data_IF_949232590125
#
_entry.id   IF_949232590125
#
_cell.length_a   1.000
_cell.length_b   1.000
_cell.length_c   1.000
_cell.angle_alpha   90.00
_cell.angle_beta   90.00
_cell.angle_gamma   90.00
#
_symmetry.space_group_name_H-M   'P 1'
#
loop_
_entity.id
_entity.type
_entity.pdbx_description
1 polymer ?
#
# COMPACT_ATOMS: atom_id res chain seq x y z
N UNK A 1 -14.43 -10.31 -12.72
CA UNK A 1 -13.54 -9.94 -12.37
C UNK A 1 -13.35 -10.12 -10.98
N UNK A 2 -12.53 -11.59 -10.05
CA UNK A 2 -12.69 -11.68 -9.17
C UNK A 2 -11.57 -10.78 -8.26
N UNK A 3 -12.45 -10.04 -7.59
CA UNK A 3 -10.80 -9.25 -6.42
C UNK A 3 -10.53 -9.57 -5.30
N UNK A 4 -9.38 -9.60 -5.05
CA UNK A 4 -8.80 -10.04 -3.88
C UNK A 4 -7.77 -8.91 -3.01
N UNK A 5 -8.20 -8.77 -1.70
CA UNK A 5 -7.50 -8.28 -0.97
C UNK A 5 -6.87 -9.15 -0.05
N UNK A 6 -5.11 -8.62 0.23
CA UNK A 6 -4.17 -9.34 1.00
C UNK A 6 -3.85 -8.69 2.26
N UNK A 7 -4.37 -8.54 3.38
CA UNK A 7 -3.60 -7.84 4.47
C UNK A 7 -2.35 -8.36 4.91
N UNK A 8 -1.47 -7.26 4.98
CA UNK A 8 -0.03 -7.77 5.44
C UNK A 8 0.48 -6.59 6.07
N UNK A 9 1.18 -6.77 7.59
CA UNK A 9 1.79 -5.95 8.40
C UNK A 9 2.77 -5.15 7.59
N UNK A 10 3.25 -3.88 7.57
CA UNK A 10 4.49 -3.24 7.74
C UNK A 10 5.18 -3.03 8.68
N UNK A 11 4.52 -3.03 10.20
CA UNK A 11 5.12 -3.17 11.50
C UNK A 11 5.67 -4.30 12.08
N UNK A 12 6.90 -4.19 11.75
CA UNK A 12 8.12 -5.60 12.55
C UNK A 12 9.02 -4.28 13.33
N UNK A 13 8.70 -3.55 14.43
CA UNK A 13 9.64 -2.44 14.59
C UNK A 13 10.66 -3.21 15.14
N UNK A 14 10.42 -4.61 15.83
CA UNK A 14 11.20 -4.98 16.53
C UNK A 14 12.37 -5.68 15.60
N UNK A 15 11.90 -6.02 14.35
CA UNK A 15 13.45 -6.25 12.98
C UNK A 15 14.03 -5.11 12.35
N UNK A 16 13.62 -4.15 12.12
CA UNK A 16 13.83 -3.00 11.38
C UNK A 16 15.30 -2.72 11.85
N UNK A 17 15.42 -2.64 13.06
CA UNK A 17 16.84 -2.96 13.10
C UNK A 17 17.84 -3.30 12.85
N UNK A 18 17.34 -4.47 12.39
CA UNK A 18 18.61 -5.67 11.81
C UNK A 18 18.53 -5.60 10.26
N UNK A 19 17.27 -5.37 9.34
CA UNK A 19 17.10 -4.84 8.18
C UNK A 19 17.29 -3.50 8.02
N UNK A 20 18.81 -3.19 7.27
CA UNK A 20 19.08 -1.93 7.26
C UNK A 20 18.92 -1.53 5.19
N UNK A 21 17.99 -2.24 4.88
CA UNK A 21 16.98 -2.14 3.80
C UNK A 21 16.10 -3.12 3.47
N UNK A 22 14.95 -2.50 2.51
CA UNK A 22 13.76 -2.69 1.70
C UNK A 22 12.91 -2.62 3.15
N UNK A 23 11.83 -1.59 2.86
CA UNK A 23 10.19 -1.95 3.43
C UNK A 23 9.44 -2.93 2.28
N UNK A 24 9.17 -4.25 3.26
CA UNK A 24 8.28 -4.94 1.85
C UNK A 24 7.30 -4.20 1.04
N UNK A 25 6.78 -3.26 0.67
CA UNK A 25 6.04 -2.53 0.09
C UNK A 25 7.06 -2.29 -1.24
N UNK A 26 8.40 -1.90 -1.17
CA UNK A 26 9.12 -1.99 -2.53
C UNK A 26 9.38 -3.09 -2.89
N UNK A 27 9.63 -4.52 -2.26
CA UNK A 27 9.77 -5.42 -2.96
C UNK A 27 8.53 -6.04 -4.07
N UNK A 28 7.36 -5.81 -3.07
CA UNK A 28 6.27 -6.34 -3.62
C UNK A 28 6.14 -5.66 -5.03
N UNK A 29 5.95 -4.12 -5.10
CA UNK A 29 5.84 -2.81 -6.18
C UNK A 29 6.87 -3.27 -7.52
N UNK A 30 8.05 -3.66 -7.11
CA UNK A 30 9.51 -3.61 -7.74
C UNK A 30 8.95 -5.20 -8.49
N UNK A 31 8.56 -6.21 -7.87
CA UNK A 31 7.92 -7.90 -8.61
C UNK A 31 6.81 -7.69 -9.38
N UNK A 32 5.90 -6.60 -8.59
CA UNK A 32 4.85 -6.48 -9.74
C UNK A 32 5.20 -5.74 -10.69
N UNK A 33 5.69 -4.35 -10.92
CA UNK A 33 6.32 -4.09 -12.15
C UNK A 33 7.27 -4.52 -12.83
N UNK A 34 8.18 -5.72 -12.84
CA UNK A 34 8.77 -6.57 -13.42
C UNK A 34 8.21 -7.65 -14.32
N UNK A 35 6.38 -7.82 -13.89
CA UNK A 35 5.46 -8.77 -14.28
C UNK A 35 4.87 -7.77 -14.96
N UNK A 36 4.91 -6.65 -15.36
CA UNK A 36 3.68 -5.77 -16.10
C UNK A 36 2.83 -5.41 -15.40
N UNK A 37 2.16 -5.82 -14.11
CA UNK A 37 0.96 -5.75 -13.44
C UNK A 37 1.37 -4.32 -12.64
N UNK A 38 0.18 -4.04 -13.32
CA UNK A 38 -0.48 -2.52 -12.23
C UNK A 38 -1.30 -2.42 -12.80
N UNK A 39 -2.15 -1.52 -11.55
CA UNK A 39 -3.87 -1.49 -11.53
C UNK A 39 -4.78 -1.38 -13.00
N UNK A 40 -6.24 -1.68 -12.83
CA UNK A 40 -6.23 -2.71 -12.09
C UNK A 40 -6.28 -3.92 -11.76
N UNK A 41 -5.30 -4.16 -12.18
CA UNK A 41 -5.31 -5.90 -12.09
C UNK A 41 -4.40 -6.14 -10.09
N UNK A 42 -3.51 -5.07 -10.41
CA UNK A 42 -2.50 -5.38 -8.79
C UNK A 42 -2.34 -3.53 -8.45
N UNK A 43 -2.99 -3.68 -7.25
CA UNK A 43 -2.88 -1.59 -6.63
C UNK A 43 -2.82 -2.26 -5.17
N UNK A 44 -1.54 -1.47 -4.69
CA UNK A 44 -0.96 -1.73 -3.43
C UNK A 44 -1.53 -0.20 -2.41
N UNK A 45 -2.34 -0.30 -1.71
CA UNK A 45 -2.88 0.35 -0.61
C UNK A 45 -1.79 0.30 0.78
N UNK A 46 -1.24 1.37 1.32
CA UNK A 46 -0.80 1.77 2.54
C UNK A 46 -2.22 2.15 3.41
N UNK A 47 -2.54 1.45 4.33
CA UNK A 47 -3.47 1.71 5.15
C UNK A 47 -2.85 1.39 6.22
N UNK A 48 -3.42 1.70 7.64
CA UNK A 48 -3.39 1.04 8.80
C UNK A 48 -4.94 0.41 9.12
N UNK A 49 -4.23 -1.01 9.60
CA UNK A 49 -5.31 -1.47 10.02
C UNK A 49 -6.36 -1.82 11.44
N UNK A 50 -5.69 -0.67 11.58
CA UNK A 50 -6.98 0.03 12.78
C UNK A 50 -7.73 1.39 12.76
N UNK A 51 -7.69 1.63 11.39
CA UNK A 51 -8.68 3.11 10.45
C UNK A 51 -8.96 2.33 9.64
N UNK A 52 -10.28 2.91 9.43
CA UNK A 52 -11.10 2.71 7.99
C UNK A 52 -9.95 2.91 6.89
N UNK A 53 -10.71 1.69 5.85
CA UNK A 53 -9.64 1.20 4.98
C UNK A 53 -10.22 1.97 3.35
N UNK A 54 -9.35 2.16 2.89
CA UNK A 54 -9.68 3.69 1.60
C UNK A 54 -10.23 2.68 0.58
N UNK A 55 -11.38 2.15 0.92
CA UNK A 55 -11.71 0.74 -0.35
C UNK A 55 -13.42 0.96 0.28
N UNK A 56 -14.33 1.40 -0.99
CA UNK A 56 -15.35 1.39 -1.40
C UNK A 56 -16.20 0.17 -0.66
N UNK A 57 -17.41 0.30 0.02
CA UNK A 57 -18.34 -0.95 0.59
C UNK A 57 -18.74 -1.61 -0.56
N UNK A 58 -18.78 -2.69 -0.16
CA UNK A 58 -19.56 -3.44 -1.47
C UNK A 58 -18.68 -3.99 -2.39
N UNK A 59 -17.68 -3.77 -2.10
CA UNK A 59 -16.49 -3.48 -3.59
C UNK A 59 -15.25 -4.71 -3.63
N UNK A 60 -15.57 -5.60 -3.16
CA UNK A 60 -14.35 -6.77 -2.77
C UNK A 60 -15.45 -8.38 -2.74
N UNK A 61 -14.61 -9.23 -3.33
CA UNK A 61 -15.15 -10.42 -3.34
C UNK A 61 -14.53 -11.16 -2.52
N UNK A 62 -13.51 -11.28 -2.47
CA UNK A 62 -12.43 -11.95 -1.23
C UNK A 62 -11.37 -11.48 -0.68
N UNK A 63 -11.59 -11.39 0.87
CA UNK A 63 -10.25 -11.43 1.16
C UNK A 63 -9.24 -12.30 2.24
N UNK A 64 -7.93 -12.33 1.41
CA UNK A 64 -7.12 -13.14 2.06
C UNK A 64 -5.79 -12.38 3.47
N UNK A 65 -5.65 -13.17 4.26
CA UNK A 65 -5.02 -12.73 5.53
C UNK A 65 -4.06 -13.81 6.27
N UNK A 66 -2.96 -13.36 6.46
CA UNK A 66 -1.91 -14.51 7.27
C UNK A 66 -1.41 -13.76 7.94
N UNK A 67 -1.52 -14.28 9.40
CA UNK A 67 -1.14 -13.90 10.70
C UNK A 67 -0.89 -13.19 11.28
N UNK A 68 -1.21 -11.61 9.93
CA UNK A 68 -1.17 -10.25 10.69
C UNK A 68 -2.11 -9.39 11.68
N UNK A 69 -3.37 -10.06 11.54
CA UNK A 69 -4.57 -9.55 12.74
C UNK A 69 -4.24 -10.41 14.08
N UNK A 70 -2.99 -10.73 14.20
CA UNK A 70 -2.76 -11.29 15.67
C UNK A 70 -1.85 -10.47 16.08
N UNK A 71 -1.50 -9.50 15.28
CA UNK A 71 -0.22 -8.32 15.81
C UNK A 71 -0.84 -6.75 16.50
N UNK A 72 -2.86 -7.24 16.51
CA UNK A 72 -3.95 -6.30 17.01
C UNK A 72 -4.15 -6.63 18.45
N UNK A 73 -4.84 -5.32 18.92
CA UNK A 73 -5.20 -5.56 20.04
C UNK A 73 -6.96 -6.74 20.11
N UNK A 74 -7.55 -7.06 20.79
CA UNK A 74 -8.59 -7.58 20.87
C UNK A 74 -9.67 -6.66 20.28
N UNK A 75 -9.99 -5.25 20.70
CA UNK A 75 -10.68 -4.39 20.17
C UNK A 75 -10.29 -4.21 19.08
N UNK A 76 -9.16 -3.13 18.16
CA UNK A 76 -8.59 -3.19 17.12
C UNK A 76 -9.17 -4.48 16.03
N UNK A 77 -8.89 -5.91 16.62
CA UNK A 77 -9.57 -6.98 15.72
C UNK A 77 -10.78 -7.11 15.42
N UNK A 78 -11.50 -6.83 16.23
CA UNK A 78 -12.95 -6.72 16.38
C UNK A 78 -13.56 -5.49 15.22
N UNK A 79 -12.86 -4.46 15.20
CA UNK A 79 -12.63 -2.97 14.91
C UNK A 79 -12.80 -3.20 13.18
N UNK A 80 -11.27 -4.01 12.89
CA UNK A 80 -10.97 -4.44 11.32
C UNK A 80 -11.98 -5.69 11.05
N UNK A 81 -12.47 -6.40 11.38
CA UNK A 81 -13.80 -7.14 11.03
C UNK A 81 -14.73 -6.62 10.79
N UNK A 82 -15.43 -5.57 11.28
CA UNK A 82 -16.53 -4.60 11.09
C UNK A 82 -16.16 -4.33 9.88
N UNK A 83 -14.86 -3.08 9.37
CA UNK A 83 -14.28 -3.00 8.13
C UNK A 83 -14.20 -4.18 7.38
N UNK A 84 -13.76 -4.96 7.32
CA UNK A 84 -13.64 -6.15 6.40
C UNK A 84 -14.48 -6.40 5.75
N UNK A 85 -15.57 -6.57 6.93
CA UNK A 85 -17.66 -6.75 6.53
C UNK A 85 -18.07 -5.49 5.59
N UNK A 86 -17.79 -4.94 6.20
CA UNK A 86 -17.96 -3.10 5.19
C UNK A 86 -17.74 -3.66 3.75
N UNK A 87 -16.54 -3.98 3.24
CA UNK A 87 -15.68 -3.48 2.02
C UNK A 87 -15.76 -4.73 1.13
N UNK A 88 -16.24 -6.09 2.13
CA UNK A 88 -16.95 -7.04 1.31
C UNK A 88 -18.59 -6.88 0.42
N UNK A 89 -18.20 -7.37 -0.68
CA UNK A 89 -19.78 -7.62 -1.12
C UNK A 89 -20.56 -8.59 -0.53
N UNK A 90 -21.52 -8.76 -0.77
CA UNK A 90 -22.39 -9.53 -0.15
C UNK A 90 -22.24 -10.60 -1.32
N UNK A 91 -22.08 -11.99 -0.19
CA UNK A 91 -21.84 -13.14 -1.39
C UNK A 91 -20.14 -13.34 -0.64
N UNK A 92 -19.90 -12.36 -0.43
CA UNK A 92 -18.04 -12.30 -0.37
C UNK A 92 -17.22 -13.12 0.34
N UNK A 93 -16.21 -13.44 0.79
CA UNK A 93 -15.45 -14.59 1.68
C UNK A 93 -14.40 -13.83 2.11
N UNK A 94 -14.34 -14.61 3.08
CA UNK A 94 -12.95 -14.22 3.84
C UNK A 94 -11.85 -15.37 4.47
N UNK A 95 -10.77 -15.90 4.13
CA UNK A 95 -9.82 -17.04 4.49
C UNK A 95 -8.55 -15.91 4.77
N UNK A 96 -8.88 -16.65 6.21
CA UNK A 96 -7.89 -16.00 7.04
C UNK A 96 -6.83 -16.88 7.86
N UNK A 97 -5.62 -17.24 8.12
CA UNK A 97 -4.37 -17.92 8.20
C UNK A 97 -3.84 -17.83 9.79
N UNK A 98 -4.24 -17.60 10.69
CA UNK A 98 -4.06 -17.15 12.16
C UNK A 98 -3.90 -18.00 13.42
N UNK A 99 -2.97 -17.59 14.11
CA UNK A 99 -2.84 -18.48 15.54
C UNK A 99 -4.38 -18.55 16.30
N UNK A 100 -4.60 -18.91 16.74
CA UNK A 100 -5.90 -19.22 17.91
C UNK A 100 -5.16 -19.67 19.03
N UNK A 101 -6.12 -19.08 20.36
CA UNK A 101 -5.00 -19.68 21.24
C UNK A 101 -6.37 -20.55 21.77
N UNK A 102 -5.57 -21.86 22.37
CA UNK A 102 -6.44 -22.98 22.97
C UNK A 102 -7.28 -22.75 24.23
N UNK A 103 -6.58 -21.82 25.05
CA UNK A 103 -6.49 -21.73 26.53
C UNK A 103 -5.53 -19.90 26.81
N UNK A 104 -6.40 -19.32 28.03
CA UNK A 104 -5.80 -17.93 28.30
C UNK A 104 -4.53 -18.63 28.21
N UNK A 105 -3.82 -17.47 27.68
CA UNK A 105 -2.46 -17.44 27.37
C UNK A 105 -1.53 -16.78 28.96
N UNK A 106 -1.04 -17.49 29.27
CA UNK A 106 0.21 -16.55 30.57
C UNK A 106 0.93 -15.15 29.95
N UNK A 107 1.01 -14.40 31.35
CA UNK A 107 1.75 -13.24 30.79
C UNK A 107 2.62 -13.07 30.74
N UNK A 108 3.76 -13.82 30.60
CA UNK A 108 5.26 -14.11 30.13
C UNK A 108 5.18 -14.60 28.81
N UNK A 109 4.10 -15.25 28.24
CA UNK A 109 3.85 -15.28 26.80
C UNK A 109 3.25 -14.01 25.94
N UNK A 110 2.15 -13.21 26.52
CA UNK A 110 1.34 -12.19 26.07
C UNK A 110 2.82 -11.02 26.25
N UNK A 111 3.84 -10.91 26.84
CA UNK A 111 4.89 -10.16 27.45
C UNK A 111 6.08 -10.39 26.59
N UNK A 112 5.96 -11.55 25.89
CA UNK A 112 7.24 -11.63 25.26
C UNK A 112 7.63 -11.23 23.65
N UNK A 113 8.55 -10.92 23.37
CA UNK A 113 8.78 -10.38 22.08
C UNK A 113 8.86 -11.26 21.21
N UNK A 114 9.52 -12.34 21.04
CA UNK A 114 9.39 -13.26 19.80
C UNK A 114 7.87 -14.06 19.96
N UNK A 115 7.28 -13.94 21.00
CA UNK A 115 5.92 -14.74 20.29
C UNK A 115 4.78 -13.74 19.92
N UNK A 116 5.38 -12.10 20.24
CA UNK A 116 4.61 -11.40 19.31
C UNK A 116 4.98 -11.07 18.19
N UNK A 117 6.06 -11.47 17.46
CA UNK A 117 6.67 -11.38 16.29
C UNK A 117 5.87 -12.93 15.73
N UNK A 118 5.87 -14.16 16.59
CA UNK A 118 5.61 -15.24 16.30
C UNK A 118 4.10 -15.45 15.80
N UNK A 119 3.55 -14.19 16.19
CA UNK A 119 1.94 -13.95 16.45
C UNK A 119 1.37 -14.62 16.99
N UNK A 120 1.69 -14.78 18.21
CA UNK A 120 1.18 -16.11 19.43
C UNK A 120 0.85 -15.32 20.19
N UNK A 121 1.14 -14.20 21.17
CA UNK A 121 1.26 -13.43 22.15
C UNK A 121 -0.53 -12.48 21.93
N UNK A 122 -0.48 -12.35 20.72
CA UNK A 122 -2.10 -11.62 19.98
C UNK A 122 -3.11 -12.68 19.76
N UNK A 123 -3.14 -14.29 19.56
CA UNK A 123 -4.02 -15.28 19.89
C UNK A 123 -5.07 -14.93 20.99
N UNK A 124 -6.16 -14.80 20.16
CA UNK A 124 -7.49 -14.63 21.28
C UNK A 124 -7.91 -16.29 21.06
N UNK A 125 -8.68 -16.73 22.29
CA UNK A 125 -9.86 -17.91 22.12
C UNK A 125 -10.37 -18.23 21.13
N UNK A 126 -10.70 -19.63 20.49
CA UNK A 126 -11.65 -19.90 19.44
C UNK A 126 -13.01 -19.07 19.54
N UNK A 127 -13.62 -19.48 20.15
CA UNK A 127 -14.64 -18.75 20.59
C UNK A 127 -15.11 -17.41 20.94
N UNK A 128 -13.89 -16.54 21.15
CA UNK A 128 -13.77 -15.14 21.00
C UNK A 128 -13.69 -14.75 19.91
N UNK A 129 -12.83 -15.22 19.17
CA UNK A 129 -12.52 -15.12 17.54
C UNK A 129 -13.79 -15.02 16.99
N UNK A 130 -14.51 -16.46 16.91
CA UNK A 130 -15.92 -16.47 16.49
C UNK A 130 -17.02 -15.53 16.48
N UNK A 131 -16.84 -15.45 17.95
CA UNK A 131 -17.75 -14.12 18.58
C UNK A 131 -17.62 -12.54 18.02
N UNK A 132 -16.39 -12.24 17.77
CA UNK A 132 -15.80 -10.92 16.93
C UNK A 132 -16.40 -11.36 15.40
N UNK A 133 -15.87 -12.38 15.03
CA UNK A 133 -16.42 -12.38 13.10
C UNK A 133 -18.32 -12.39 13.48
N UNK A 134 -19.00 -12.98 14.13
CA UNK A 134 -20.51 -12.78 14.46
C UNK A 134 -21.20 -11.69 14.26
N UNK A 135 -20.46 -10.95 15.36
CA UNK A 135 -20.61 -9.35 15.72
C UNK A 135 -20.26 -8.14 14.55
N UNK A 136 -19.24 -9.01 13.41
CA UNK A 136 -19.04 -8.16 12.65
C UNK A 136 -19.93 -8.44 11.24
N UNK A 137 -21.29 -9.22 11.89
CA UNK A 137 -22.08 -9.52 10.46
C UNK A 137 -21.79 -10.87 10.12
N UNK A 138 -20.43 -11.93 10.42
CA UNK A 138 -20.26 -12.65 9.28
C UNK A 138 -21.65 -14.03 9.76
N UNK A 139 -21.91 -14.59 8.62
CA UNK A 139 -22.28 -15.94 8.97
C UNK A 139 -21.86 -17.34 8.60
N UNK A 140 -21.76 -18.41 8.94
CA UNK A 140 -21.60 -19.61 8.41
C UNK A 140 -19.62 -19.45 8.49
N UNK A 141 -19.00 -19.14 9.88
CA UNK A 141 -17.94 -19.71 10.24
C UNK A 141 -17.24 -20.90 10.66
N UNK A 142 -16.67 -21.18 9.91
CA UNK A 142 -15.91 -21.99 9.80
C UNK A 142 -14.11 -22.16 10.08
N UNK A 143 -13.89 -22.69 11.13
CA UNK A 143 -12.68 -23.27 11.73
C UNK A 143 -11.90 -24.08 11.86
N UNK A 144 -10.80 -24.23 10.95
CA UNK A 144 -10.46 -25.89 10.70
C UNK A 144 -9.03 -25.62 11.32
N UNK A 145 -8.59 -26.67 12.39
CA UNK A 145 -7.37 -26.74 12.87
C UNK A 145 -5.98 -27.26 12.18
N UNK A 146 -4.91 -25.97 11.91
CA UNK A 146 -4.34 -27.36 10.42
C UNK A 146 -3.23 -28.39 11.41
N UNK A 147 -3.30 -28.16 12.49
CA UNK A 147 -2.38 -29.35 13.30
C UNK A 147 -1.19 -29.06 13.14
N UNK A 148 -0.42 -28.12 12.89
CA UNK A 148 0.91 -27.45 12.46
C UNK A 148 1.40 -27.61 13.99
N UNK A 149 2.81 -27.59 13.95
CA UNK A 149 3.60 -27.76 15.15
C UNK A 149 4.24 -26.32 14.92
N UNK A 150 4.33 -25.81 16.35
CA UNK A 150 4.44 -24.16 16.15
C UNK A 150 5.57 -24.25 17.14
N UNK A 151 6.47 -24.92 17.58
CA UNK A 151 7.62 -25.19 18.09
C UNK A 151 8.97 -24.84 16.93
N UNK A 152 8.46 -24.95 15.69
CA UNK A 152 9.51 -24.70 14.63
C UNK A 152 10.02 -23.58 14.95
N UNK A 153 9.54 -22.49 15.51
CA UNK A 153 9.44 -21.16 15.78
C UNK A 153 10.75 -20.52 16.58
N UNK A 154 10.88 -21.77 17.52
CA UNK A 154 12.05 -20.99 18.91
C UNK A 154 13.48 -21.93 18.73
N UNK A 155 13.68 -22.64 17.27
CA UNK A 155 14.81 -23.05 17.21
C UNK A 155 14.71 -24.35 17.06
N UNK A 156 16.42 -25.12 16.52
CA UNK A 156 16.25 -26.01 15.74
C UNK A 156 15.67 -27.55 15.95
N UNK A 157 14.86 -27.82 14.64
CA UNK A 157 14.60 -29.49 14.75
C UNK A 157 14.95 -30.67 15.02
N UNK A 158 15.10 -31.30 16.26
CA UNK A 158 15.96 -32.39 16.30
C UNK A 158 15.53 -33.65 15.33
N UNK A 159 14.45 -33.36 13.99
CA UNK A 159 14.24 -34.52 13.31
C UNK A 159 14.36 -33.96 12.20
N UNK A 160 15.49 -34.04 11.40
CA UNK A 160 15.97 -33.39 9.68
C UNK A 160 17.24 -33.46 9.28
N UNK A 161 18.02 -35.28 9.35
CA UNK A 161 18.58 -35.82 8.65
C UNK A 161 18.84 -35.35 7.63
N UNK A 162 19.26 -34.30 6.71
CA UNK A 162 18.91 -33.77 5.99
C UNK A 162 20.23 -33.53 5.18
N UNK A 163 20.55 -35.29 4.24
CA UNK A 163 21.51 -35.89 2.98
C UNK A 163 21.19 -34.51 2.35
N UNK A 164 22.47 -33.52 1.68
CA UNK A 164 22.04 -32.97 0.26
C UNK A 164 21.08 -32.46 0.06
N UNK A 165 21.40 -31.37 -0.35
CA UNK A 165 20.81 -29.91 -1.62
C UNK A 165 19.64 -29.56 -2.14
N UNK A 166 19.33 -28.22 -1.18
CA UNK A 166 18.72 -27.62 -1.49
C UNK A 166 19.16 -26.23 -1.27
N UNK A 167 19.41 -25.12 -2.46
CA UNK A 167 19.64 -23.57 -2.11
C UNK A 167 18.99 -23.07 -1.07
N UNK A 168 19.37 -22.59 0.14
CA UNK A 168 18.56 -21.84 0.77
C UNK A 168 18.22 -20.69 0.75
N UNK A 169 17.08 -19.93 0.51
CA UNK A 169 16.73 -18.53 -0.04
C UNK A 169 17.22 -17.19 0.76
N UNK A 170 17.74 -17.67 2.17
CA UNK A 170 18.65 -16.47 3.29
C UNK A 170 19.56 -16.72 3.14
N UNK A 171 20.53 -15.87 3.59
CA UNK A 171 21.48 -15.58 3.94
C UNK A 171 21.75 -16.51 6.05
N UNK A 172 22.68 -16.97 6.31
CA UNK A 172 22.67 -17.59 7.86
C UNK A 172 22.66 -16.40 9.00
N UNK A 173 21.76 -16.32 9.73
CA UNK A 173 21.30 -15.28 10.97
C UNK A 173 23.03 -14.64 11.68
N UNK A 174 22.66 -13.67 11.81
CA UNK A 174 24.01 -12.86 12.45
C UNK A 174 24.57 -13.49 14.05
N UNK A 175 25.66 -13.93 14.62
CA UNK A 175 25.99 -14.28 15.77
C UNK A 175 25.09 -13.79 16.85
N UNK A 176 24.24 -14.10 18.02
CA UNK A 176 23.45 -13.70 18.57
C UNK A 176 21.92 -12.95 18.77
N UNK A 177 21.28 -13.54 17.70
CA UNK A 177 19.83 -13.05 17.30
C UNK A 177 19.12 -14.61 17.55
N UNK A 178 19.84 -15.55 18.95
CA UNK A 178 18.86 -16.47 18.96
C UNK A 178 17.52 -16.11 19.89
N UNK A 179 16.44 -15.77 19.55
CA UNK A 179 15.78 -16.27 20.69
C UNK A 179 15.74 -17.81 21.59
N UNK A 180 15.90 -17.43 22.91
CA UNK A 180 15.80 -18.53 23.71
C UNK A 180 14.09 -19.27 23.44
N UNK A 181 14.69 -20.44 23.87
CA UNK A 181 13.06 -21.31 23.55
C UNK A 181 12.51 -21.33 24.77
N UNK A 182 10.83 -20.99 24.67
CA UNK A 182 10.37 -20.59 25.95
C UNK A 182 10.41 -22.02 26.58
N UNK A 183 10.42 -22.28 27.80
CA UNK A 183 10.25 -23.30 29.06
C UNK A 183 9.01 -23.86 29.17
N UNK A 184 8.10 -23.70 27.91
CA UNK A 184 6.95 -24.27 27.94
C UNK A 184 6.02 -24.47 26.00
N UNK A 185 5.56 -25.76 26.19
CA UNK A 185 4.93 -26.15 25.07
C UNK A 185 4.24 -25.55 24.18
N UNK A 186 4.73 -24.71 23.55
CA UNK A 186 3.74 -23.29 22.75
C UNK A 186 2.40 -24.13 22.33
N UNK A 187 2.41 -25.40 21.56
CA UNK A 187 1.37 -26.08 20.53
C UNK A 187 0.52 -26.40 22.10
N UNK A 188 0.73 -26.70 23.09
CA UNK A 188 -0.31 -26.80 24.13
C UNK A 188 -1.20 -25.11 24.44
N UNK A 189 -0.95 -24.16 24.27
CA UNK A 189 -1.30 -23.25 24.37
C UNK A 189 -1.95 -22.47 22.72
N UNK A 190 -1.31 -22.75 22.23
CA UNK A 190 -1.94 -21.97 20.09
C UNK A 190 -1.98 -23.32 19.06
N UNK A 191 -3.01 -22.86 18.46
CA UNK A 191 -2.65 -23.58 16.89
C UNK A 191 -2.92 -22.88 16.10
N UNK A 192 -2.37 -23.39 14.96
CA UNK A 192 -2.59 -22.65 13.35
C UNK A 192 -3.78 -23.44 13.31
N UNK A 193 -4.86 -21.90 12.81
CA UNK A 193 -5.97 -22.39 12.15
C UNK A 193 -6.35 -21.57 10.60
N UNK A 194 -6.83 -21.97 9.55
CA UNK A 194 -7.22 -21.67 8.72
C UNK A 194 -9.05 -21.39 8.66
N UNK A 195 -9.15 -19.72 8.74
CA UNK A 195 -10.82 -19.35 9.41
C UNK A 195 -11.21 -19.30 7.91
N UNK A 196 -12.59 -19.67 7.67
CA UNK A 196 -13.38 -18.95 6.71
C UNK A 196 -14.58 -18.43 6.98
N UNK A 197 -15.21 -17.19 6.43
CA UNK A 197 -16.59 -16.83 6.69
C UNK A 197 -16.95 -16.18 5.49
N UNK A 198 -18.80 -16.03 5.56
CA UNK A 198 -19.22 -15.18 4.22
C UNK A 198 -19.93 -14.44 4.86
N UNK A 199 -20.60 -13.30 4.13
CA UNK A 199 -21.08 -12.13 4.13
C UNK A 199 -22.25 -12.50 3.45
N UNK A 200 -23.36 -12.81 3.89
CA UNK A 200 -25.04 -12.74 3.15
C UNK A 200 -25.24 -11.58 2.79
N UNK A 201 -26.29 -12.07 2.14
CA UNK A 201 -26.98 -11.61 1.31
C UNK A 201 -26.65 -11.09 -0.40
N UNK A 202 -27.85 -10.54 -0.74
CA UNK A 202 -27.66 -9.97 -2.35
C UNK A 202 -26.98 -9.06 -3.10
N UNK A 203 -26.45 -8.93 -3.85
CA UNK A 203 -25.74 -7.47 -4.41
C UNK A 203 -26.30 -7.04 -5.28
N UNK A 204 -26.53 -6.08 -4.46
CA UNK A 204 -27.28 -4.75 -4.86
C UNK A 204 -27.17 -3.63 -6.33
N UNK A 205 -25.76 -3.49 -6.13
CA UNK A 205 -25.29 -2.69 -7.22
C UNK A 205 -23.47 -2.77 -6.63
N UNK A 206 -22.45 -3.01 -8.09
CA UNK A 206 -20.50 -3.14 -7.86
C UNK A 206 -20.55 -1.44 -8.12
N UNK A 207 -19.81 -0.98 -6.67
CA UNK A 207 -19.44 0.56 -7.47
C UNK A 207 -18.35 0.79 -8.28
N UNK A 208 -18.07 2.00 -9.37
CA UNK A 208 -17.67 1.89 -10.21
C UNK A 208 -15.79 1.67 -9.84
N UNK A 209 -15.63 1.68 -8.43
CA UNK A 209 -14.58 2.08 -8.08
C UNK A 209 -13.87 0.86 -6.92
N UNK A 210 -12.92 0.16 -6.87
CA UNK A 210 -13.08 -0.07 -5.36
C UNK A 210 -12.05 0.61 -4.49
N UNK A 211 -11.49 1.69 -4.84
CA UNK A 211 -10.65 2.85 -4.07
C UNK A 211 -11.41 3.62 -4.11
N UNK A 212 -11.58 4.60 -2.39
CA UNK A 212 -12.39 5.21 -2.71
C UNK A 212 -11.76 6.90 -3.52
N UNK A 213 -10.26 6.78 -3.16
CA UNK A 213 -9.37 7.74 -4.34
C UNK A 213 -8.61 7.01 -5.12
N UNK A 214 -8.36 6.99 -6.40
CA UNK A 214 -7.54 5.97 -7.52
C UNK A 214 -6.53 6.72 -6.86
N UNK A 215 -5.61 7.56 -6.40
CA UNK A 215 -4.64 7.71 -6.05
C UNK A 215 -3.92 6.95 -4.78
N UNK A 216 -4.74 6.28 -3.75
CA UNK A 216 -4.51 5.53 -2.80
C UNK A 216 -3.75 4.25 -3.42
N UNK A 217 -4.04 3.77 -4.35
CA UNK A 217 -2.85 2.64 -5.05
C UNK A 217 -1.79 2.87 -5.19
N UNK A 218 -1.10 4.33 -4.87
CA UNK A 218 0.40 5.17 -4.88
C UNK A 218 1.12 5.37 -4.15
N UNK A 219 1.98 5.45 -3.58
CA UNK A 219 2.97 6.45 -2.55
C UNK A 219 2.61 7.36 -2.18
N UNK A 220 2.32 7.88 -1.07
CA UNK A 220 2.07 9.16 -0.60
C UNK A 220 3.19 10.48 -1.12
N UNK A 221 2.97 11.62 -1.18
CA UNK A 221 3.86 12.24 -2.04
C UNK A 221 4.61 12.87 -0.46
N UNK A 222 5.58 12.73 -0.68
CA UNK A 222 7.02 13.25 0.31
C UNK A 222 6.96 14.86 -0.16
N UNK A 223 7.59 14.45 -1.02
CA UNK A 223 7.76 16.30 -1.33
C UNK A 223 7.04 17.43 -1.92
N UNK A 224 6.94 18.84 -1.20
CA UNK A 224 6.20 20.00 -1.38
C UNK A 224 6.78 20.90 -2.60
N UNK A 225 6.38 20.68 -3.88
CA UNK A 225 6.85 21.07 -4.52
C UNK A 225 6.55 22.63 -4.88
N UNK A 226 7.18 24.04 -5.11
CA UNK A 226 7.06 25.08 -5.28
C UNK A 226 5.94 25.50 -6.54
N UNK A 227 5.60 26.77 -6.17
CA UNK A 227 4.11 27.13 -7.16
C UNK A 227 4.69 28.19 -8.02
N UNK A 228 4.02 28.27 -9.36
CA UNK A 228 4.57 29.71 -10.02
C UNK A 228 3.27 29.62 -10.10
N UNK A 229 2.79 31.38 -10.83
CA UNK A 229 2.36 31.60 -10.96
C UNK A 229 1.82 32.00 -12.60
N UNK A 230 0.96 32.16 -12.91
CA UNK A 230 0.25 32.29 -14.45
C UNK A 230 1.25 33.18 -15.17
N UNK A 231 1.77 34.79 -14.72
CA UNK A 231 2.02 35.92 -15.17
C UNK A 231 3.76 35.00 -15.61
N UNK A 232 4.02 34.19 -14.35
CA UNK A 232 5.71 33.58 -14.73
C UNK A 232 5.84 32.78 -16.06
N UNK A 233 4.56 31.52 -15.97
CA UNK A 233 4.59 30.92 -16.98
C UNK A 233 4.12 31.60 -18.46
N UNK A 234 3.40 32.58 -18.39
CA UNK A 234 3.19 33.74 -19.81
C UNK A 234 4.30 34.25 -20.14
N UNK A 235 5.06 34.62 -19.37
CA UNK A 235 6.78 35.04 -19.70
C UNK A 235 7.61 34.30 -20.13
N UNK A 236 7.18 32.97 -19.56
CA UNK A 236 8.22 32.14 -20.13
C UNK A 236 7.97 31.57 -21.70
N UNK A 237 6.37 31.45 -21.84
CA UNK A 237 6.31 31.09 -23.10
C UNK A 237 6.42 32.06 -24.14
N UNK A 238 5.71 33.10 -24.00
CA UNK A 238 6.44 34.57 -24.79
C UNK A 238 7.50 34.83 -25.00
N UNK A 239 8.85 34.46 -23.33
CA UNK A 239 10.45 34.74 -24.09
C UNK A 239 10.51 33.78 -25.22
N UNK A 240 10.01 32.80 -25.62
CA UNK A 240 10.30 31.67 -26.58
C UNK A 240 12.26 30.71 -25.94
N UNK A 241 12.07 30.52 -24.93
CA UNK A 241 12.73 29.92 -24.08
C UNK A 241 12.92 28.40 -24.36
N UNK A 242 14.08 27.44 -24.48
CA UNK A 242 14.49 26.44 -24.90
C UNK A 242 13.20 25.13 -24.19
N UNK A 243 13.14 24.23 -24.75
CA UNK A 243 12.49 22.99 -23.99
C UNK A 243 13.32 22.80 -23.04
N UNK A 244 14.13 23.06 -22.97
CA UNK A 244 15.50 22.72 -21.90
C UNK A 244 15.21 23.51 -20.51
N UNK A 245 14.38 24.65 -20.50
CA UNK A 245 14.25 26.00 -19.32
C UNK A 245 12.93 25.47 -19.11
N UNK A 246 11.84 25.28 -19.63
CA UNK A 246 10.44 24.35 -19.17
C UNK A 246 9.75 23.69 -19.61
N UNK A 247 8.63 22.85 -19.14
CA UNK A 247 8.05 22.06 -19.36
C UNK A 247 6.66 22.24 -18.57
N UNK A 248 5.36 22.53 -19.35
CA UNK A 248 4.13 22.59 -18.86
C UNK A 248 3.21 21.34 -18.87
N UNK A 249 2.71 20.76 -18.51
CA UNK A 249 2.23 19.23 -17.99
C UNK A 249 0.93 19.36 -17.59
N UNK A 250 -0.54 19.07 -18.15
CA UNK A 250 -1.82 18.78 -18.24
C UNK A 250 -2.39 18.82 -19.32
N UNK A 251 -3.52 18.34 -19.65
CA UNK A 251 -4.51 18.08 -20.56
C UNK A 251 -5.11 19.24 -21.63
N UNK A 252 -4.32 19.94 -22.00
CA UNK A 252 -4.08 20.58 -23.40
C UNK A 252 -4.37 21.96 -23.35
N UNK A 253 -5.22 22.98 -22.52
CA UNK A 253 -4.93 24.28 -22.21
C UNK A 253 -4.47 25.01 -22.62
N UNK A 254 -2.87 25.11 -21.87
CA UNK A 254 -1.94 26.10 -22.11
C UNK A 254 -1.10 25.16 -23.28
N UNK A 255 -0.93 26.24 -24.04
CA UNK A 255 -0.21 26.47 -25.38
C UNK A 255 0.82 25.50 -25.10
N UNK A 256 1.09 24.18 -25.74
CA UNK A 256 2.38 23.58 -26.15
C UNK A 256 2.36 23.15 -24.98
N UNK A 257 1.65 22.53 -24.08
CA UNK A 257 1.19 21.87 -22.92
C UNK A 257 1.61 20.11 -22.96
N UNK A 258 1.97 19.48 -22.68
CA UNK A 258 2.14 17.87 -22.28
C UNK A 258 1.17 17.51 -21.85
N UNK A 259 0.24 16.41 -22.63
CA UNK A 259 -0.71 15.73 -21.82
C UNK A 259 -0.11 14.70 -21.51
N UNK A 260 -0.81 14.62 -19.88
CA UNK A 260 0.15 13.09 -19.19
C UNK A 260 -1.54 13.03 -18.25
N UNK A 261 -1.65 11.39 -18.25
CA UNK A 261 -2.92 10.84 -17.77
C UNK A 261 -2.73 11.22 -16.24
N UNK A 262 -3.22 11.55 -15.39
CA UNK A 262 -2.85 11.75 -13.74
C UNK A 262 -3.05 10.18 -13.55
N UNK A 263 -4.11 9.33 -13.71
CA UNK A 263 -4.39 7.97 -13.22
C UNK A 263 -3.11 7.15 -13.71
N UNK A 264 -2.11 7.40 -14.02
CA UNK A 264 -1.13 6.25 -14.99
C UNK A 264 -0.04 7.16 -14.86
N UNK A 265 0.11 8.34 -14.28
CA UNK A 265 1.25 9.30 -13.95
C UNK A 265 2.48 8.57 -13.22
N UNK A 266 2.32 8.03 -12.01
CA UNK A 266 3.28 7.48 -11.35
C UNK A 266 3.61 6.36 -12.19
N UNK A 267 2.75 5.36 -12.54
CA UNK A 267 3.84 4.18 -13.59
C UNK A 267 4.36 4.41 -14.52
N UNK A 268 4.50 5.78 -15.34
CA UNK A 268 5.33 6.62 -16.33
C UNK A 268 6.39 7.34 -15.85
N UNK A 269 6.18 7.17 -14.24
CA UNK A 269 7.85 8.03 -13.71
C UNK A 269 8.96 8.21 -14.68
N UNK A 270 9.18 6.51 -15.16
CA UNK A 270 10.47 6.74 -15.12
C UNK A 270 10.96 6.69 -16.76
N UNK A 271 9.92 6.92 -18.16
CA UNK A 271 9.89 7.30 -18.93
C UNK A 271 9.55 9.00 -18.91
N UNK A 272 8.65 9.44 -17.63
CA UNK A 272 8.76 10.98 -18.39
C UNK A 272 9.88 11.42 -17.66
N UNK A 273 11.03 10.67 -16.70
CA UNK A 273 12.03 11.24 -15.87
C UNK A 273 13.18 11.40 -17.29
N UNK A 274 13.66 10.08 -18.29
CA UNK A 274 14.18 10.10 -19.07
C UNK A 274 13.95 11.19 -20.36
N UNK A 275 12.89 11.70 -20.48
CA UNK A 275 12.44 12.94 -21.10
C UNK A 275 12.55 13.69 -20.45
N UNK A 276 12.20 14.55 -19.22
CA UNK A 276 12.09 15.80 -18.38
C UNK A 276 13.59 15.31 -17.68
N UNK A 277 14.06 14.47 -17.66
CA UNK A 277 15.22 15.11 -16.51
C UNK A 277 16.41 16.40 -16.66
N UNK A 278 16.60 16.93 -18.26
CA UNK A 278 16.94 17.75 -18.45
C UNK A 278 16.72 19.41 -18.50
N UNK A 279 15.39 19.22 -18.01
CA UNK A 279 14.20 20.52 -18.20
C UNK A 279 14.38 20.95 -16.85
N UNK A 280 14.54 22.39 -16.69
CA UNK A 280 14.80 22.89 -15.69
C UNK A 280 13.45 23.19 -14.56
N UNK A 281 12.67 23.58 -15.06
CA UNK A 281 11.00 23.94 -14.27
C UNK A 281 9.92 23.17 -15.50
N UNK A 282 9.28 21.90 -14.80
CA UNK A 282 8.38 20.75 -15.09
C UNK A 282 6.89 21.07 -14.11
N UNK A 283 6.50 21.95 -14.97
CA UNK A 283 5.32 23.04 -14.15
C UNK A 283 3.95 21.69 -14.58
N UNK A 284 3.60 21.49 -13.67
CA UNK A 284 2.13 20.39 -13.78
C UNK A 284 1.01 21.23 -13.29
N UNK A 285 -0.33 21.28 -13.65
CA UNK A 285 -1.39 21.61 -13.34
C UNK A 285 -2.39 20.75 -13.20
N UNK A 286 -3.64 21.16 -12.96
CA UNK A 286 -4.86 20.88 -12.98
C UNK A 286 -6.32 21.69 -13.01
N UNK A 287 -7.28 21.28 -12.89
CA UNK A 287 -8.48 22.42 -12.80
C UNK A 287 -8.28 23.72 -11.81
N UNK A 288 -8.10 23.71 -10.73
CA UNK A 288 -7.60 24.50 -9.81
C UNK A 288 -6.18 24.20 -9.24
N UNK A 289 -5.46 23.18 -9.17
CA UNK A 289 -4.80 22.69 -8.83
C UNK A 289 -4.42 22.66 -7.74
N UNK A 290 -5.27 22.02 -6.80
CA UNK A 290 -5.76 21.65 -5.35
C UNK A 290 -5.93 20.24 -5.26
N UNK A 291 -5.48 19.04 -6.41
CA UNK A 291 -5.77 17.70 -6.26
C UNK A 291 -4.37 17.32 -7.04
N UNK A 292 -4.96 16.62 -8.38
CA UNK A 292 -4.11 15.96 -9.28
C UNK A 292 -2.48 16.34 -9.88
N UNK A 293 -2.63 17.83 -10.23
CA UNK A 293 -1.66 18.44 -10.08
C UNK A 293 -0.65 18.87 -9.64
N UNK A 294 -0.72 19.03 -8.69
CA UNK A 294 0.31 19.17 -6.90
C UNK A 294 0.57 17.55 -6.49
N UNK A 295 -0.18 16.90 -6.93
CA UNK A 295 0.32 14.98 -6.80
C UNK A 295 1.29 14.94 -7.50
N UNK A 296 0.66 14.44 -8.93
CA UNK A 296 2.26 14.62 -10.00
C UNK A 296 3.13 15.29 -10.35
N UNK A 297 2.79 16.74 -9.58
CA UNK A 297 4.54 17.13 -9.39
C UNK A 297 5.04 16.94 -7.60
N UNK A 298 4.58 16.72 -6.75
CA UNK A 298 5.07 15.72 -5.72
C UNK A 298 5.52 14.69 -5.99
N UNK A 299 5.33 13.47 -6.59
CA UNK A 299 5.24 11.99 -7.42
C UNK A 299 6.76 12.66 -8.29
N UNK A 300 6.99 13.19 -9.00
CA UNK A 300 8.03 13.89 -10.02
C UNK A 300 9.05 14.43 -9.38
N UNK A 301 8.96 14.95 -8.19
CA UNK A 301 10.07 15.55 -7.31
C UNK A 301 10.16 14.27 -6.33
N UNK A 302 9.94 13.81 -5.49
CA UNK A 302 9.87 12.52 -5.44
C UNK A 302 11.21 11.16 -5.98
N UNK A 303 10.61 11.06 -7.02
CA UNK A 303 11.57 10.51 -8.11
C UNK A 303 12.66 10.89 -8.57
N UNK A 304 12.58 12.67 -8.56
CA UNK A 304 14.21 13.12 -9.09
C UNK A 304 14.99 12.66 -7.57
N UNK A 305 14.41 12.95 -6.56
CA UNK A 305 15.09 13.02 -4.88
C UNK A 305 15.46 11.49 -4.80
N UNK A 306 15.33 10.46 -6.23
CA UNK A 306 16.10 9.32 -6.19
C UNK A 306 17.32 9.32 -6.59
N UNK A 307 17.85 10.03 -7.32
CA UNK A 307 18.82 9.90 -9.01
C UNK A 307 19.50 11.15 -8.13
N UNK A 308 20.67 10.75 -8.17
CA UNK A 308 21.95 11.57 -7.62
C UNK A 308 22.13 13.16 -8.85
N UNK A 309 21.82 14.08 -7.87
CA UNK A 309 21.67 15.60 -8.02
C UNK A 309 22.74 15.57 -9.59
N UNK A 310 23.67 14.68 -9.93
CA UNK A 310 24.11 15.11 -10.96
C UNK A 310 23.67 14.39 -12.25
N UNK A 311 22.51 13.57 -12.15
CA UNK A 311 22.02 13.10 -13.46
C UNK A 311 21.32 13.62 -13.68
N UNK A 312 20.31 14.87 -13.21
CA UNK A 312 19.18 15.99 -13.84
C UNK A 312 19.27 17.09 -13.52
N UNK A 313 19.18 18.11 -13.61
CA UNK A 313 18.73 19.64 -13.92
C UNK A 313 17.36 19.88 -13.73
N UNK A 314 16.17 18.62 -13.41
CA UNK A 314 14.97 19.41 -13.29
C UNK A 314 14.54 19.15 -11.68
N UNK A 315 13.52 19.95 -11.83
CA UNK A 315 12.64 20.12 -10.96
C UNK A 315 11.21 20.39 -10.81
N UNK A 316 10.11 19.68 -10.12
CA UNK A 316 8.86 19.99 -9.97
C UNK A 316 8.15 21.60 -9.68
N UNK A 317 6.99 21.45 -10.44
CA UNK A 317 6.25 22.84 -10.43
C UNK A 317 4.97 22.68 -10.31
N UNK A 318 4.03 23.59 -8.97
CA UNK A 318 2.77 23.53 -9.50
C UNK A 318 2.32 24.41 -10.19
N UNK A 319 1.35 25.29 -11.12
CA UNK A 319 0.75 26.37 -11.59
C UNK A 319 -0.73 26.94 -10.97
N UNK A 320 -0.24 27.94 -10.12
CA UNK A 320 -0.86 28.33 -9.05
C UNK A 320 -2.59 28.77 -9.42
N UNK A 321 -3.65 28.23 -8.63
CA UNK A 321 -5.14 28.15 -9.62
C UNK A 321 -5.66 27.62 -10.69
N UNK A 322 -4.56 26.71 -11.27
CA UNK A 322 -4.65 25.95 -12.31
C UNK A 322 -5.25 26.50 -13.48
N UNK A 323 -5.89 25.96 -14.44
CA UNK A 323 -6.92 26.30 -15.34
C UNK A 323 -7.98 27.37 -15.59
N UNK A 324 -8.74 27.25 -14.47
CA UNK A 324 -9.42 28.09 -13.81
C UNK A 324 -8.66 29.68 -13.67
N UNK A 325 -7.42 29.46 -13.11
CA UNK A 325 -6.75 31.30 -13.03
C UNK A 325 -6.22 31.55 -14.49
N UNK A 326 -5.44 30.44 -15.01
CA UNK A 326 -5.14 30.74 -15.97
C UNK A 326 -6.17 31.42 -17.40
N UNK A 327 -7.30 30.37 -17.67
CA UNK A 327 -8.14 31.32 -18.38
C UNK A 327 -8.83 32.79 -17.96
N UNK A 328 -8.84 32.62 -16.85
CA UNK A 328 -9.50 34.16 -16.20
C UNK A 328 -8.78 35.13 -16.27
N UNK A 329 -7.42 34.83 -16.67
CA UNK A 329 -6.41 35.71 -17.33
C UNK A 329 -5.83 36.19 -18.66
N UNK A 330 -6.28 34.98 -19.07
CA UNK A 330 -5.53 34.67 -20.40
C UNK A 330 -6.51 34.18 -21.75
N UNK A 331 -7.95 33.71 -21.22
CA UNK A 331 -8.47 33.40 -22.18
C UNK A 331 -8.85 33.91 -23.98
N UNK A 332 -8.50 34.93 -24.03
CA UNK A 332 -8.24 35.97 -25.19
C UNK A 332 -7.16 35.94 -26.24
N UNK A 333 -5.85 35.65 -25.08
CA UNK A 333 -4.75 35.18 -25.91
C UNK A 333 -4.07 34.25 -26.53
N UNK A 334 -4.05 34.50 -27.68
CA UNK A 334 -4.41 32.88 -28.45
C UNK A 334 -2.80 32.55 -28.66
N UNK A 335 -1.85 33.13 -28.07
CA UNK A 335 -0.30 32.85 -28.15
C UNK A 335 -0.05 32.19 -26.69
N UNK A 336 -1.14 32.01 -25.82
CA UNK A 336 -1.15 31.01 -24.73
C UNK A 336 -2.27 30.17 -24.66
N UNK A 337 -3.01 30.04 -24.63
CA UNK A 337 -4.26 29.50 -25.16
C UNK A 337 -4.35 28.54 -25.84
N UNK A 338 -4.35 27.55 -25.88
CA UNK A 338 -4.72 26.25 -27.36
C UNK A 338 -6.23 26.38 -26.86
N UNK A 339 -7.07 26.32 -28.14
CA UNK A 339 -8.62 26.31 -28.25
C UNK A 339 -8.65 24.81 -28.97
N UNK A 340 -9.46 23.88 -28.06
CA UNK A 340 -9.55 22.84 -28.36
C UNK A 340 -10.26 22.60 -30.26
#
# INVERSE_FOLDING_TARGET
MLLCIILTSLRLRAVQSLLKSFTHDNLARKNAAQKGLKPPHVAFVQASLTEPLPIESDSVDCILSNCVINLLSFESKASLLKEVHRILKPGGRIVLDDIVAKKELPEDIKNDIASYVGCISGAVLLEQYKAILHDAGFSDVLCVDNKSDLGVYYGPSEHGGATDKTPNCCPPAPPGSRVERPEYDVNEWASSYQIFALKQGSLVSTPPSVLLRWWDAYPTVKSSPSSVTADEVAALIRGQRSAHDFAVIDGGHVRGSYNYHAQTFFDDLPGFYEKFKDTKQVIFYCQSSNGRGPRCAGWYQDYLNTKESSDHTSAGYVLKGGIKNWLSKFEGEEDLVDRD
#
